data_IF_452362174134
#
_entry.id   IF_452362174134
#
_cell.length_a   1.000
_cell.length_b   1.000
_cell.length_c   1.000
_cell.angle_alpha   90.00
_cell.angle_beta   90.00
_cell.angle_gamma   90.00
#
_symmetry.space_group_name_H-M   'P 1'
#
loop_
_entity.id
_entity.type
_entity.pdbx_description
1 polymer ?
#
# COMPACT_ATOMS: atom_id res chain seq x y z
N UNK A 1 3.38 12.06 23.99
CA UNK A 1 2.78 12.35 22.86
C UNK A 1 3.81 11.50 21.85
N UNK A 2 3.29 11.28 20.78
CA UNK A 2 4.15 10.18 19.09
C UNK A 2 4.47 11.68 18.68
N UNK A 3 5.76 11.57 18.08
CA UNK A 3 6.17 12.72 17.42
C UNK A 3 5.83 12.80 16.67
N UNK A 4 5.41 13.83 15.56
CA UNK A 4 4.96 14.49 13.85
C UNK A 4 6.15 13.64 13.23
N UNK A 5 5.73 12.57 12.11
CA UNK A 5 5.82 12.37 11.19
C UNK A 5 5.91 12.45 9.79
N UNK A 6 7.04 12.76 9.27
CA UNK A 6 7.03 12.75 7.86
C UNK A 6 8.23 12.11 6.88
N UNK A 7 7.43 11.78 5.90
CA UNK A 7 7.86 10.90 4.77
C UNK A 7 9.41 11.51 4.26
N UNK A 8 10.46 10.59 4.05
CA UNK A 8 11.51 10.86 3.34
C UNK A 8 12.05 9.49 2.42
N UNK A 9 12.02 9.86 0.56
CA UNK A 9 12.43 8.86 -0.10
C UNK A 9 13.81 8.32 -0.09
N UNK A 10 14.34 6.74 0.21
CA UNK A 10 14.79 6.16 0.64
C UNK A 10 16.37 7.09 -0.42
N UNK A 11 16.17 7.30 -1.19
CA UNK A 11 17.05 7.78 -2.41
C UNK A 11 17.92 9.08 -1.86
N UNK A 12 16.29 9.83 -1.14
CA UNK A 12 16.83 11.31 -0.68
C UNK A 12 17.66 11.02 1.07
N UNK A 13 17.52 9.69 1.56
CA UNK A 13 18.33 9.01 2.97
C UNK A 13 19.79 9.48 3.20
N UNK A 14 20.16 10.49 3.71
CA UNK A 14 21.81 10.72 4.21
C UNK A 14 22.04 9.90 5.86
N UNK A 15 22.71 9.67 5.74
CA UNK A 15 23.39 9.37 6.97
C UNK A 15 23.46 10.26 8.48
N UNK A 16 23.22 11.17 8.41
CA UNK A 16 24.18 12.46 9.44
C UNK A 16 23.18 13.15 9.42
N UNK A 17 22.47 13.53 8.28
CA UNK A 17 21.62 14.65 8.47
C UNK A 17 20.29 14.39 6.95
N UNK A 18 19.09 14.54 7.35
CA UNK A 18 17.80 14.75 6.60
C UNK A 18 17.00 15.73 6.07
N UNK A 19 16.92 16.04 4.78
CA UNK A 19 16.38 17.16 4.52
C UNK A 19 14.64 17.16 4.08
N UNK A 20 13.96 18.00 4.59
CA UNK A 20 12.86 17.31 3.97
C UNK A 20 12.40 18.41 2.88
N UNK A 21 12.00 18.53 1.93
CA UNK A 21 11.42 19.71 0.78
C UNK A 21 10.19 19.80 0.69
N UNK A 22 9.57 20.63 -0.43
CA UNK A 22 8.31 21.07 -0.85
C UNK A 22 7.18 20.24 0.14
N UNK A 23 6.45 19.53 0.22
CA UNK A 23 5.26 19.85 0.79
C UNK A 23 5.30 19.11 2.37
N UNK A 24 6.59 18.55 2.30
CA UNK A 24 7.09 17.84 3.69
C UNK A 24 7.70 19.07 4.49
N UNK A 25 8.39 19.93 4.08
CA UNK A 25 8.72 20.97 4.66
C UNK A 25 7.38 21.61 4.44
N UNK A 26 7.43 22.04 3.79
CA UNK A 26 5.53 23.22 4.06
C UNK A 26 4.87 22.56 5.35
N UNK A 27 4.65 21.32 5.33
CA UNK A 27 4.09 20.69 6.31
C UNK A 27 4.45 21.29 7.75
N UNK A 28 5.91 20.70 7.73
CA UNK A 28 6.59 20.47 9.13
C UNK A 28 6.84 22.48 10.17
N UNK A 29 6.91 23.55 8.76
CA UNK A 29 6.82 24.11 9.30
C UNK A 29 5.69 25.35 9.16
N UNK A 30 5.00 24.59 8.20
CA UNK A 30 3.77 25.64 8.22
C UNK A 30 1.90 25.37 9.06
N UNK A 31 1.75 23.81 8.77
CA UNK A 31 1.38 23.13 9.62
C UNK A 31 1.01 23.11 11.27
N UNK A 32 3.00 22.19 11.11
CA UNK A 32 2.90 21.87 12.61
C UNK A 32 3.73 22.39 13.16
N UNK A 33 4.16 23.60 12.35
CA UNK A 33 4.43 25.16 13.29
C UNK A 33 6.12 24.58 14.01
N UNK A 34 6.53 23.55 13.31
CA UNK A 34 7.67 23.11 14.13
C UNK A 34 8.82 24.34 14.05
N UNK A 35 9.80 24.55 14.95
CA UNK A 35 11.04 25.13 15.10
C UNK A 35 12.45 24.17 15.09
N UNK A 36 13.52 25.26 15.19
CA UNK A 36 15.07 24.45 15.26
C UNK A 36 14.91 24.32 16.70
N UNK A 37 15.34 23.18 16.73
CA UNK A 37 15.37 22.31 18.11
C UNK A 37 14.72 21.23 18.43
N UNK A 38 13.03 21.35 17.70
CA UNK A 38 12.14 20.36 17.68
C UNK A 38 12.42 19.27 17.31
N UNK A 39 11.56 18.23 18.07
CA UNK A 39 12.16 16.30 17.41
C UNK A 39 11.50 16.31 16.33
N UNK A 40 11.29 15.25 15.90
CA UNK A 40 10.66 15.08 14.48
C UNK A 40 10.80 13.23 14.37
N UNK A 41 9.82 12.41 13.50
CA UNK A 41 10.34 11.11 12.79
C UNK A 41 9.75 11.20 11.70
N UNK A 42 11.06 11.07 11.16
CA UNK A 42 11.36 10.95 9.57
C UNK A 42 11.41 9.17 9.02
N UNK A 43 10.84 8.78 8.13
CA UNK A 43 10.54 7.21 7.73
C UNK A 43 10.50 7.30 5.99
N UNK A 44 11.01 6.23 5.56
CA UNK A 44 11.56 5.91 4.25
C UNK A 44 10.74 5.53 3.64
N UNK A 45 9.12 5.08 3.88
CA UNK A 45 8.42 3.86 3.52
C UNK A 45 8.86 2.47 3.08
N UNK A 46 10.49 2.10 3.46
CA UNK A 46 11.03 0.69 3.21
C UNK A 46 11.27 0.37 4.66
N UNK A 47 10.96 0.47 6.03
CA UNK A 47 10.94 0.29 7.26
C UNK A 47 12.05 1.05 8.21
N UNK A 48 12.88 1.98 7.57
CA UNK A 48 13.49 2.72 7.84
C UNK A 48 13.28 3.92 8.83
N UNK A 49 13.41 4.57 9.95
CA UNK A 49 12.68 5.14 10.52
C UNK A 49 13.93 6.13 11.74
N UNK A 50 13.93 7.24 11.44
CA UNK A 50 14.95 8.20 11.96
C UNK A 50 14.20 9.25 13.18
N UNK A 51 14.79 8.80 14.19
CA UNK A 51 14.39 10.58 15.13
C UNK A 51 15.14 11.27 14.80
N UNK A 52 14.61 12.54 14.74
CA UNK A 52 15.73 13.77 13.96
C UNK A 52 15.55 15.12 14.71
N UNK A 53 16.48 15.62 15.44
CA UNK A 53 16.38 17.15 15.56
C UNK A 53 16.51 18.23 14.76
N UNK A 54 15.16 19.31 14.32
CA UNK A 54 15.49 20.14 13.73
C UNK A 54 16.80 21.36 13.74
N UNK A 55 17.59 21.01 12.34
CA UNK A 55 18.60 22.18 12.72
C UNK A 55 18.26 23.66 12.09
N UNK A 56 17.33 23.58 11.22
CA UNK A 56 17.26 24.72 10.42
C UNK A 56 15.67 24.83 9.52
N UNK A 57 15.19 25.83 9.53
CA UNK A 57 13.70 25.70 8.98
C UNK A 57 14.09 27.06 7.54
N UNK A 58 14.08 26.94 6.61
CA UNK A 58 13.80 27.68 5.65
C UNK A 58 12.24 27.67 4.56
N UNK A 59 12.37 28.45 3.93
CA UNK A 59 10.89 28.76 3.32
C UNK A 59 10.02 27.16 2.90
N UNK A 60 11.23 26.74 2.03
CA UNK A 60 11.19 25.36 0.83
C UNK A 60 11.86 24.42 1.91
N UNK A 61 12.51 24.21 2.93
CA UNK A 61 13.58 22.95 3.29
C UNK A 61 13.72 23.14 4.75
N UNK A 62 13.09 22.14 5.68
CA UNK A 62 14.02 21.79 6.55
C UNK A 62 14.64 20.96 6.92
N UNK A 63 15.73 21.07 7.42
CA UNK A 63 17.06 20.53 8.00
C UNK A 63 17.30 19.86 9.14
N UNK A 64 17.27 18.19 9.19
CA UNK A 64 17.21 17.73 10.30
C UNK A 64 18.25 17.21 10.58
N UNK A 65 18.98 16.69 11.55
CA UNK A 65 20.10 15.76 12.20
C UNK A 65 19.23 14.55 12.95
N UNK A 66 19.88 13.59 12.15
CA UNK A 66 19.66 12.13 12.84
C UNK A 66 20.24 12.35 14.26
N UNK A 67 19.55 11.64 15.63
CA UNK A 67 19.52 11.36 16.84
C UNK A 67 19.92 10.09 17.01
N UNK A 68 18.92 9.55 16.44
CA UNK A 68 18.12 7.71 16.72
C UNK A 68 18.21 7.38 15.12
N UNK A 69 18.34 6.02 14.79
CA UNK A 69 17.97 5.48 13.78
C UNK A 69 17.53 3.96 13.68
N UNK A 70 16.33 3.38 13.47
CA UNK A 70 16.33 1.56 13.54
C UNK A 70 15.28 1.34 12.02
N UNK A 71 15.30 0.54 12.35
CA UNK A 71 15.26 -0.80 10.87
C UNK A 71 13.84 -1.77 11.63
N UNK A 72 13.07 -1.38 10.98
CA UNK A 72 11.75 -2.71 11.05
C UNK A 72 11.48 -3.14 9.95
N UNK A 73 11.70 -4.77 10.15
CA UNK A 73 11.64 -6.03 9.13
C UNK A 73 10.37 -5.65 8.81
N UNK A 74 10.20 -5.97 7.45
CA UNK A 74 9.00 -6.02 7.07
C UNK A 74 7.92 -7.27 7.35
N UNK A 75 6.82 -7.56 7.36
CA UNK A 75 6.45 -9.44 7.44
C UNK A 75 6.66 -10.47 6.52
N UNK A 76 6.88 -11.27 7.31
CA UNK A 76 7.38 -12.52 6.64
C UNK A 76 6.58 -13.19 5.48
N UNK A 77 5.35 -12.46 5.37
CA UNK A 77 4.51 -12.84 4.42
C UNK A 77 4.22 -11.84 3.48
N UNK A 78 4.79 -11.62 2.26
CA UNK A 78 3.94 -10.41 1.66
C UNK A 78 3.07 -10.34 0.62
N UNK A 79 1.78 -9.67 1.20
CA UNK A 79 0.44 -9.60 0.43
C UNK A 79 0.81 -8.37 -1.07
N UNK A 80 0.35 -8.80 -1.94
CA UNK A 80 -0.06 -8.39 -2.98
C UNK A 80 -1.53 -8.22 -3.55
N UNK A 81 -1.73 -7.17 -3.63
CA UNK A 81 -3.18 -6.78 -3.84
C UNK A 81 -3.15 -6.13 -5.41
N UNK A 82 -4.11 -7.09 -5.73
CA UNK A 82 -4.27 -6.77 -7.31
C UNK A 82 -6.41 -6.48 -7.54
N UNK A 83 -6.37 -5.34 -6.70
CA UNK A 83 -8.11 -4.58 -6.64
C UNK A 83 -8.35 -3.98 -8.19
N UNK A 84 -9.53 -4.75 -8.31
CA UNK A 84 -10.50 -3.95 -9.84
C UNK A 84 -10.32 -2.23 -9.47
N UNK A 85 -10.35 -1.72 -11.32
CA UNK A 85 -10.36 -0.02 -10.44
C UNK A 85 -11.82 -0.25 -10.44
N UNK A 86 -12.08 0.94 -9.18
CA UNK A 86 -13.18 0.98 -8.85
C UNK A 86 -13.22 3.07 -8.86
N UNK A 87 -14.82 3.27 -8.29
CA UNK A 87 -15.02 4.97 -8.13
C UNK A 87 -14.13 5.19 -7.09
N UNK A 88 -13.54 6.59 -7.51
CA UNK A 88 -12.28 7.13 -6.44
C UNK A 88 -12.38 6.73 -5.23
N UNK A 89 -13.57 7.11 -4.43
CA UNK A 89 -13.84 7.19 -2.66
C UNK A 89 -13.36 5.89 -2.31
N UNK A 90 -14.17 4.71 -2.63
CA UNK A 90 -14.08 3.29 -2.22
C UNK A 90 -12.40 3.28 -2.39
N UNK A 91 -11.43 3.61 -3.79
CA UNK A 91 -10.99 3.37 -4.46
C UNK A 91 -9.17 3.66 -3.44
N UNK A 92 -9.95 4.72 -2.90
CA UNK A 92 -8.75 5.80 -1.96
C UNK A 92 -8.81 5.04 -0.39
N UNK A 93 -10.26 4.62 -0.37
CA UNK A 93 -10.05 4.03 1.10
C UNK A 93 -9.42 2.53 1.25
N UNK A 94 -9.58 1.23 0.04
CA UNK A 94 -9.01 0.04 -0.06
C UNK A 94 -7.52 0.70 0.04
N UNK A 95 -6.92 1.80 -0.88
CA UNK A 95 -5.47 2.16 -0.44
C UNK A 95 -5.09 2.35 0.89
N UNK A 96 -6.05 2.99 1.43
CA UNK A 96 -5.71 3.65 3.16
C UNK A 96 -5.49 2.19 4.06
N UNK A 97 -6.41 1.22 3.29
CA UNK A 97 -6.74 0.28 4.38
C UNK A 97 -5.41 -1.16 3.71
N UNK A 98 -4.79 -1.09 3.23
CA UNK A 98 -3.92 -1.56 2.30
C UNK A 98 -2.53 -1.35 3.03
N UNK A 99 -2.02 -0.07 3.04
CA UNK A 99 -1.73 0.55 4.11
C UNK A 99 -1.18 0.06 5.42
N UNK A 100 -2.47 0.45 6.43
CA UNK A 100 -2.37 0.20 7.56
C UNK A 100 -2.55 -1.49 8.15
N UNK A 101 -2.96 -2.47 6.75
CA UNK A 101 -2.64 -3.90 6.94
C UNK A 101 -1.33 -4.37 6.36
N UNK A 102 -0.67 -3.50 6.02
CA UNK A 102 1.08 -3.56 5.60
C UNK A 102 0.99 -4.45 4.21
N UNK A 103 0.20 -4.24 3.38
CA UNK A 103 0.63 -4.81 2.00
C UNK A 103 1.53 -4.81 1.55
N UNK A 104 1.95 -5.74 0.86
CA UNK A 104 3.90 -5.25 0.13
C UNK A 104 3.09 -4.53 -1.31
N UNK A 105 2.10 -4.52 -1.83
CA UNK A 105 2.32 -3.78 -3.07
C UNK A 105 0.92 -3.34 -3.29
N UNK A 106 0.61 -2.50 -4.16
CA UNK A 106 -0.91 -2.61 -4.90
C UNK A 106 -0.76 -2.22 -6.33
N UNK A 107 -1.54 -3.28 -6.98
CA UNK A 107 -1.20 -3.16 -8.76
C UNK A 107 -3.36 -3.25 -8.77
N UNK A 108 -3.70 -1.46 -8.85
CA UNK A 108 -4.71 -1.85 -9.84
C UNK A 108 -5.36 -2.69 -10.97
N UNK A 109 -5.99 -3.25 -11.20
CA UNK A 109 -6.61 -4.03 -12.14
C UNK A 109 -8.11 -3.42 -13.28
N UNK A 110 -7.41 -3.22 -14.49
CA UNK A 110 -9.00 -2.93 -15.45
C UNK A 110 -9.30 -4.53 -16.10
N UNK A 111 -10.98 -4.87 -15.48
CA UNK A 111 -11.38 -6.38 -15.75
C UNK A 111 -12.39 -5.79 -16.27
N UNK A 112 -13.58 -6.34 -16.64
CA UNK A 112 -14.54 -6.57 -17.93
C UNK A 112 -15.36 -5.54 -17.41
N UNK A 113 -15.99 -5.31 -16.38
CA UNK A 113 -17.02 -4.97 -15.65
C UNK A 113 -16.35 -3.70 -15.05
N UNK A 114 -14.69 -2.95 -15.31
CA UNK A 114 -14.64 -1.85 -14.89
C UNK A 114 -14.94 -0.66 -15.54
N UNK A 115 -15.51 0.51 -14.67
CA UNK A 115 -16.53 1.53 -15.52
C UNK A 115 -15.46 2.71 -15.68
N UNK A 116 -14.27 2.81 -15.13
CA UNK A 116 -13.03 3.94 -14.47
C UNK A 116 -12.01 3.81 -15.56
N UNK A 117 -11.94 4.91 -16.75
CA UNK A 117 -11.10 4.40 -17.91
C UNK A 117 -9.81 5.51 -17.14
N UNK A 118 -8.47 5.05 -16.92
CA UNK A 118 -7.16 5.61 -16.64
C UNK A 118 -6.43 5.49 -17.79
N UNK A 119 -6.36 6.81 -18.89
CA UNK A 119 -5.63 6.92 -19.84
C UNK A 119 -4.70 8.10 -19.82
N UNK A 120 -3.16 7.68 -20.18
CA UNK A 120 -2.21 8.58 -20.69
C UNK A 120 -1.54 9.30 -19.10
N UNK A 121 -1.79 10.88 -19.39
CA UNK A 121 -1.71 11.59 -18.25
C UNK A 121 -2.11 12.00 -17.25
N UNK A 122 -3.57 11.03 -17.39
CA UNK A 122 -4.51 11.45 -16.30
C UNK A 122 -4.39 10.48 -15.34
N UNK A 123 -3.59 9.10 -15.80
CA UNK A 123 -3.08 8.08 -14.80
C UNK A 123 -2.13 8.09 -14.03
N UNK A 124 -1.02 8.68 -14.74
CA UNK A 124 -0.04 9.25 -14.28
C UNK A 124 -0.43 10.68 -12.76
N UNK A 125 -0.59 10.95 -13.09
CA UNK A 125 -1.53 12.23 -11.80
C UNK A 125 -2.29 11.27 -11.05
N UNK A 126 -3.10 10.46 -11.20
CA UNK A 126 -4.08 9.66 -10.38
C UNK A 126 -2.98 8.90 -9.91
N UNK A 127 -2.23 8.05 -10.16
CA UNK A 127 -1.16 7.63 -9.39
C UNK A 127 -0.02 8.10 -8.20
N UNK A 128 0.28 9.60 -8.73
CA UNK A 128 1.03 10.35 -7.79
C UNK A 128 -0.17 10.87 -6.65
N UNK A 129 -1.42 11.08 -6.88
CA UNK A 129 -2.80 11.54 -5.92
C UNK A 129 -2.43 10.28 -4.80
N UNK A 130 -2.47 8.71 -5.59
CA UNK A 130 -2.83 7.94 -4.49
C UNK A 130 -1.26 7.60 -3.82
N UNK A 131 -0.42 7.56 -4.30
CA UNK A 131 1.09 7.51 -3.49
C UNK A 131 1.17 8.59 -2.10
N UNK A 132 0.72 9.90 -2.65
CA UNK A 132 0.42 10.77 -1.51
C UNK A 132 -0.80 10.47 -1.11
N UNK A 133 -1.21 10.04 -1.30
CA UNK A 133 -2.83 9.26 -0.34
C UNK A 133 -2.31 8.48 0.82
N UNK A 134 -1.58 6.88 0.49
CA UNK A 134 -0.68 6.44 0.82
C UNK A 134 -0.21 6.65 1.96
N UNK A 135 1.27 8.00 1.27
CA UNK A 135 2.10 8.32 2.26
C UNK A 135 1.46 9.54 3.64
N UNK A 136 0.21 9.35 3.10
CA UNK A 136 -0.44 10.32 4.30
C UNK A 136 -0.96 8.95 5.48
N UNK A 137 -1.44 8.31 4.81
CA UNK A 137 -1.99 6.85 5.49
C UNK A 137 -1.23 6.34 6.74
N UNK A 138 0.26 6.09 6.09
CA UNK A 138 1.74 5.56 6.69
C UNK A 138 1.65 6.45 8.05
N UNK A 139 1.73 7.68 7.45
CA UNK A 139 2.16 8.76 8.55
C UNK A 139 0.78 8.76 9.91
N UNK A 140 -0.46 8.32 9.59
CA UNK A 140 -1.06 8.37 10.86
C UNK A 140 -1.53 7.00 11.47
N UNK A 141 -1.18 5.99 10.61
CA UNK A 141 -1.24 4.76 11.28
C UNK A 141 0.16 4.65 11.98
N UNK A 142 1.06 5.43 11.93
CA UNK A 142 2.43 4.93 12.21
C UNK A 142 3.31 3.49 12.06
N UNK A 143 3.19 3.34 10.85
CA UNK A 143 4.09 2.29 9.79
C UNK A 143 4.84 2.62 9.10
N UNK A 144 6.25 1.86 9.63
CA UNK A 144 7.30 2.62 8.29
C UNK A 144 7.03 2.27 7.06
N UNK A 145 6.28 1.29 6.74
CA UNK A 145 5.77 0.81 5.47
C UNK A 145 5.03 1.80 4.56
N UNK A 146 5.30 2.20 3.41
CA UNK A 146 4.14 2.30 2.50
C UNK A 146 4.52 1.49 1.20
N UNK A 147 3.27 0.86 0.81
CA UNK A 147 3.16 -0.30 -0.17
C UNK A 147 3.35 -0.26 -1.44
N UNK A 148 4.13 -0.71 -2.68
CA UNK A 148 4.42 -0.03 -3.83
C UNK A 148 2.95 -0.25 -5.17
N UNK A 149 2.97 0.96 -5.13
CA UNK A 149 1.33 1.23 -5.54
C UNK A 149 2.05 1.43 -7.75
N UNK A 150 2.06 0.27 -8.30
CA UNK A 150 1.83 0.08 -9.98
C UNK A 150 0.97 0.25 -10.64
N UNK A 151 1.90 0.94 -11.85
CA UNK A 151 0.45 1.47 -13.20
C UNK A 151 -0.88 -0.16 -12.83
N UNK A 152 -2.07 0.61 -13.44
CA UNK A 152 -3.50 -0.14 -13.99
C UNK A 152 -2.74 -1.30 -15.29
N UNK A 153 -3.16 -2.33 -14.74
CA UNK A 153 -3.01 -3.38 -15.96
C UNK A 153 -4.57 -4.17 -16.51
N UNK A 154 -4.14 -4.12 -17.71
CA UNK A 154 -5.72 -5.32 -17.34
C UNK A 154 -5.49 -6.65 -17.20
N UNK A 155 -6.98 -7.14 -16.79
CA UNK A 155 -7.19 -8.46 -16.18
C UNK A 155 -5.84 -9.46 -17.15
N UNK A 156 -6.35 -9.71 -18.70
CA UNK A 156 -5.86 -10.50 -19.00
C UNK A 156 -4.36 -10.65 -19.53
N UNK A 157 -3.82 -9.32 -18.89
CA UNK A 157 -2.37 -8.71 -19.40
C UNK A 157 -1.81 -9.32 -17.98
N UNK A 158 -2.32 -9.33 -16.41
CA UNK A 158 -1.70 -9.31 -15.42
C UNK A 158 -2.02 -10.78 -14.98
N UNK A 159 -3.16 -11.40 -14.90
CA UNK A 159 -2.89 -12.60 -14.29
C UNK A 159 -2.24 -13.84 -14.51
N UNK A 160 -1.67 -13.87 -16.11
CA UNK A 160 -0.94 -15.01 -16.00
C UNK A 160 0.55 -14.88 -15.82
N UNK A 161 0.60 -13.56 -15.03
CA UNK A 161 2.38 -13.11 -14.84
C UNK A 161 2.31 -12.96 -13.30
N UNK A 162 0.78 -13.33 -12.55
CA UNK A 162 1.09 -13.21 -11.13
C UNK A 162 2.35 -14.18 -10.60
N UNK A 163 3.61 -13.80 -10.19
CA UNK A 163 4.25 -14.57 -9.36
C UNK A 163 3.95 -14.43 -8.13
N UNK A 164 3.37 -15.56 -7.18
CA UNK A 164 3.33 -15.46 -5.84
C UNK A 164 3.00 -17.35 -5.45
N UNK A 165 3.58 -17.34 -4.37
CA UNK A 165 3.45 -18.82 -3.87
C UNK A 165 1.80 -19.47 -3.55
N UNK A 166 1.17 -18.10 -3.65
CA UNK A 166 -0.54 -18.26 -2.80
C UNK A 166 -1.13 -17.17 -3.67
N UNK A 167 -1.96 -18.12 -4.70
CA UNK A 167 -2.75 -16.63 -5.57
C UNK A 167 -4.58 -17.12 -4.98
N UNK A 168 -5.11 -16.17 -4.89
CA UNK A 168 -6.58 -15.70 -4.17
C UNK A 168 -7.32 -15.24 -5.24
N UNK A 169 -9.10 -15.53 -5.38
CA UNK A 169 -9.40 -14.79 -5.82
C UNK A 169 -11.15 -15.27 -4.98
N UNK A 170 -11.11 -14.04 -4.34
CA UNK A 170 -12.51 -14.30 -3.64
C UNK A 170 -13.89 -14.08 -4.20
N UNK A 171 -14.52 -15.34 -4.34
CA UNK A 171 -15.66 -15.48 -5.53
C UNK A 171 -16.87 -16.20 -4.41
N UNK A 172 -18.12 -15.64 -4.79
CA UNK A 172 -19.39 -16.67 -4.43
C UNK A 172 -19.72 -17.50 -5.04
N UNK A 173 -19.34 -18.75 -5.09
CA UNK A 173 -19.46 -19.71 -6.00
C UNK A 173 -19.76 -21.05 -4.55
N UNK A 174 -20.51 -22.04 -5.13
CA UNK A 174 -20.56 -23.61 -4.31
C UNK A 174 -19.24 -24.34 -4.29
N UNK A 175 -18.26 -23.40 -5.01
CA UNK A 175 -17.07 -24.21 -5.37
C UNK A 175 -15.42 -23.71 -4.45
N UNK A 176 -16.04 -22.32 -3.90
CA UNK A 176 -15.27 -21.60 -2.97
C UNK A 176 -15.18 -22.40 -1.79
N UNK A 177 -13.67 -22.30 -1.43
CA UNK A 177 -12.96 -22.77 -0.41
C UNK A 177 -12.69 -21.95 0.87
N UNK A 178 -12.65 -22.38 2.24
CA UNK A 178 -12.46 -21.35 3.21
C UNK A 178 -10.55 -21.36 3.25
N UNK A 179 -10.76 -19.94 3.59
CA UNK A 179 -9.19 -19.56 4.05
C UNK A 179 -8.41 -20.55 4.57
N UNK A 180 -8.67 -20.85 5.69
CA UNK A 180 -8.53 -22.12 6.61
C UNK A 180 -7.69 -23.80 5.76
N UNK A 181 -8.78 -24.02 4.44
CA UNK A 181 -8.80 -24.79 3.89
C UNK A 181 -7.42 -24.61 2.86
N UNK A 182 -7.13 -23.48 2.12
CA UNK A 182 -6.37 -23.31 1.62
C UNK A 182 -4.78 -22.61 1.40
N UNK A 183 -5.02 -22.25 2.55
CA UNK A 183 -3.51 -21.54 3.40
C UNK A 183 -3.14 -22.95 3.91
N UNK A 184 -1.88 -22.84 3.29
CA UNK A 184 -0.75 -24.11 3.85
C UNK A 184 -0.45 -24.05 5.34
N UNK A 185 0.11 -25.71 6.04
CA UNK A 185 0.64 -25.22 7.08
C UNK A 185 1.69 -24.26 7.62
N UNK A 186 2.52 -24.42 6.83
CA UNK A 186 3.79 -23.35 6.46
C UNK A 186 2.99 -22.19 5.61
N UNK A 187 3.23 -20.97 6.05
CA UNK A 187 2.75 -20.04 6.01
C UNK A 187 3.80 -19.38 4.59
N UNK A 188 3.04 -19.26 3.17
CA UNK A 188 3.76 -18.70 2.19
C UNK A 188 4.68 -17.62 1.95
N UNK A 189 5.78 -17.27 1.42
CA UNK A 189 5.99 -16.34 1.45
C UNK A 189 5.75 -15.13 0.96
N UNK A 190 4.66 -15.44 -0.25
CA UNK A 190 3.98 -14.58 -0.90
C UNK A 190 2.93 -14.90 -1.01
N UNK A 191 1.58 -13.59 -1.19
CA UNK A 191 0.56 -13.94 -1.27
C UNK A 191 0.02 -12.99 -1.86
N UNK A 192 -0.56 -13.53 -3.30
CA UNK A 192 -1.34 -12.20 -4.23
C UNK A 192 -3.36 -12.40 -4.00
N UNK A 193 -3.40 -11.51 -3.77
CA UNK A 193 -5.51 -11.46 -4.09
C UNK A 193 -5.47 -10.64 -5.07
N UNK A 194 -6.63 -11.39 -5.68
CA UNK A 194 -7.63 -10.38 -6.67
C UNK A 194 -8.26 -10.06 -5.90
N UNK A 195 -9.30 -8.62 -6.15
CA UNK A 195 -10.48 -8.57 -5.47
C UNK A 195 -11.05 -7.56 -6.56
N UNK A 196 -12.67 -7.71 -6.99
CA UNK A 196 -13.02 -7.60 -7.59
C UNK A 196 -13.65 -6.46 -7.60
N UNK A 197 -14.56 -5.85 -8.91
CA UNK A 197 -15.51 -4.39 -8.57
C UNK A 197 -17.01 -4.96 -8.39
N UNK A 198 -17.60 -3.77 -8.03
CA UNK A 198 -19.06 -4.00 -7.48
C UNK A 198 -19.87 -5.24 -7.71
N UNK A 199 -19.43 -5.40 -9.51
CA UNK A 199 -19.95 -6.40 -10.04
C UNK A 199 -19.52 -8.00 -10.20
N UNK A 200 -18.35 -8.03 -9.36
CA UNK A 200 -17.56 -9.23 -9.30
C UNK A 200 -17.01 -9.41 -10.59
N UNK A 201 -16.17 -10.26 -10.77
CA UNK A 201 -15.32 -10.96 -11.74
C UNK A 201 -16.35 -11.43 -12.75
N UNK A 202 -16.45 -11.84 -14.00
CA UNK A 202 -16.99 -12.30 -15.50
C UNK A 202 -16.45 -14.23 -15.04
N UNK A 203 -17.78 -14.99 -15.30
CA UNK A 203 -16.92 -16.26 -15.56
C UNK A 203 -15.40 -16.64 -16.20
N UNK A 204 -15.23 -15.89 -17.46
CA UNK A 204 -14.61 -15.96 -18.07
C UNK A 204 -12.84 -15.62 -17.29
N UNK A 205 -13.06 -14.17 -16.47
CA UNK A 205 -12.27 -13.96 -16.26
C UNK A 205 -11.75 -14.66 -14.59
N UNK A 206 -12.74 -15.38 -13.82
CA UNK A 206 -12.63 -16.50 -12.39
C UNK A 206 -12.28 -17.76 -13.54
N UNK A 207 -12.23 -18.33 -14.80
CA UNK A 207 -11.89 -19.36 -15.20
C UNK A 207 -10.58 -19.33 -15.62
N UNK A 208 -10.06 -17.68 -16.21
CA UNK A 208 -8.96 -17.34 -16.48
C UNK A 208 -7.59 -17.17 -15.28
N UNK A 209 -8.04 -16.92 -13.93
CA UNK A 209 -7.58 -16.91 -12.59
C UNK A 209 -7.24 -18.18 -12.10
N UNK A 210 -8.43 -19.26 -12.85
CA UNK A 210 -8.32 -20.34 -11.95
C UNK A 210 -7.26 -21.49 -13.03
N UNK A 211 -7.13 -21.47 -14.37
CA UNK A 211 -6.06 -21.44 -15.09
C UNK A 211 -4.80 -20.97 -14.76
N UNK A 212 -4.69 -19.35 -14.18
CA UNK A 212 -3.35 -19.12 -13.89
C UNK A 212 -3.08 -19.82 -12.45
N UNK A 213 -3.86 -20.48 -11.43
CA UNK A 213 -3.23 -20.96 -10.40
C UNK A 213 -3.80 -20.11 -9.29
N UNK A 214 -5.13 -19.91 -9.29
CA UNK A 214 -5.70 -19.15 -8.26
C UNK A 214 -6.92 -19.69 -7.75
N UNK A 215 -7.05 -20.72 -6.34
CA UNK A 215 -8.51 -20.99 -5.98
C UNK A 215 -9.31 -20.20 -5.47
N UNK A 216 -10.30 -20.59 -6.02
CA UNK A 216 -11.88 -19.47 -5.48
C UNK A 216 -11.81 -19.44 -3.86
N UNK A 217 -11.86 -18.49 -3.02
CA UNK A 217 -11.77 -18.24 -1.79
C UNK A 217 -13.18 -17.49 -1.24
N UNK A 218 -14.18 -18.62 -0.29
CA UNK A 218 -15.53 -17.75 -0.15
C UNK A 218 -14.82 -16.76 1.17
N UNK A 219 -15.53 -15.29 0.56
CA UNK A 219 -15.32 -14.16 1.44
C UNK A 219 -16.06 -14.11 2.18
N UNK A 220 -17.43 -14.73 2.83
CA UNK A 220 -18.22 -14.57 3.67
C UNK A 220 -17.76 -14.85 5.09
N UNK A 221 -16.60 -15.92 4.99
CA UNK A 221 -16.03 -16.71 6.01
C UNK A 221 -14.99 -15.82 6.56
N UNK A 222 -14.28 -14.99 6.14
CA UNK A 222 -13.09 -14.29 6.36
C UNK A 222 -13.56 -13.09 7.81
N UNK A 223 -15.00 -13.11 7.66
CA UNK A 223 -15.57 -12.22 8.47
C UNK A 223 -16.14 -12.94 10.28
N UNK A 224 -16.25 -13.99 9.81
CA UNK A 224 -17.02 -14.94 10.88
C UNK A 224 -15.80 -15.73 11.93
N UNK A 225 -14.59 -15.60 11.24
CA UNK A 225 -13.23 -16.25 12.32
C UNK A 225 -12.73 -15.06 13.31
N UNK A 226 -13.39 -14.28 13.07
CA UNK A 226 -12.60 -12.50 14.04
C UNK A 226 -13.63 -12.63 15.33
N UNK A 227 -14.84 -13.31 15.31
CA UNK A 227 -15.81 -13.10 16.67
C UNK A 227 -14.71 -14.36 18.15
N UNK A 228 -13.87 -13.33 18.53
CA UNK A 228 -13.34 -13.49 19.85
C UNK A 228 -13.45 -12.79 20.19
#
# INVERSE_FOLDING_TARGET
>A
MSLPRFHLPASAWGSHQLTLVEDEAAHCARVMRKQPGDAIEIFDGQGRVAVCEITDISKHVVQARVTSESRVEPFATAIHLFPALIKAEPFEWLLEKAVELGAASVQPVITERTVVHLDGPQAEKKLAKWRRHMIESAKQCHTPFVPRLEAPKTFRSLVPGIDADLKLIPALSEHSRTLKQIVPPIPPASVAVLIGPEGDFTAEEEAEAQKAGSPRLRPDQIAADHKI
#
